data_IF_010268518735
#
_entry.id   IF_010268518735
#
_cell.length_a   1.000
_cell.length_b   1.000
_cell.length_c   1.000
_cell.angle_alpha   90.00
_cell.angle_beta   90.00
_cell.angle_gamma   90.00
#
_symmetry.space_group_name_H-M   'P 1'
#
loop_
_entity.id
_entity.type
_entity.pdbx_description
1 polymer ?
#
# COMPACT_ATOMS: atom_id res chain seq x y z
N UNK A 1 12.09 -24.00 -11.35
CA UNK A 1 11.53 -23.88 -12.65
C UNK A 1 11.17 -22.84 -12.46
N UNK A 2 11.04 -21.97 -13.51
CA UNK A 2 10.08 -20.89 -13.67
C UNK A 2 9.20 -20.86 -12.89
N UNK A 3 8.59 -21.49 -13.02
CA UNK A 3 7.35 -21.48 -12.25
C UNK A 3 7.49 -20.71 -11.04
N UNK A 4 8.21 -21.62 -10.13
CA UNK A 4 8.56 -21.57 -9.12
C UNK A 4 9.59 -20.46 -8.59
N UNK A 5 10.03 -19.88 -9.69
CA UNK A 5 10.80 -18.41 -9.25
C UNK A 5 9.24 -17.41 -9.33
N UNK A 6 8.68 -17.51 -10.76
CA UNK A 6 7.25 -16.55 -10.51
C UNK A 6 6.75 -16.67 -9.49
N UNK A 7 6.45 -17.86 -8.88
CA UNK A 7 5.60 -17.97 -6.97
C UNK A 7 6.13 -17.48 -6.32
N UNK A 8 7.44 -17.83 -5.88
CA UNK A 8 7.97 -16.57 -5.32
C UNK A 8 8.35 -15.38 -5.32
N UNK A 9 8.65 -14.62 -6.44
CA UNK A 9 8.48 -13.52 -6.45
C UNK A 9 6.90 -12.93 -6.01
N UNK A 10 6.19 -13.15 -6.75
CA UNK A 10 4.86 -13.18 -6.05
C UNK A 10 4.43 -13.02 -4.69
N UNK A 11 4.61 -14.31 -4.16
CA UNK A 11 4.19 -14.19 -2.85
C UNK A 11 5.16 -13.56 -1.91
N UNK A 12 6.55 -13.05 -2.60
CA UNK A 12 7.30 -12.13 -1.42
C UNK A 12 6.57 -10.73 -1.79
N UNK A 13 6.47 -10.11 -3.42
CA UNK A 13 5.94 -9.28 -3.57
C UNK A 13 4.63 -8.94 -3.01
N UNK A 14 3.64 -9.48 -2.92
CA UNK A 14 2.18 -9.41 -2.22
C UNK A 14 2.45 -9.52 -0.53
N UNK A 15 3.17 -10.32 0.28
CA UNK A 15 3.17 -10.21 1.33
C UNK A 15 3.97 -8.81 1.61
N UNK A 16 5.14 -8.16 0.95
CA UNK A 16 5.41 -7.26 0.82
C UNK A 16 4.35 -5.80 0.89
N UNK A 17 3.69 -5.99 0.17
CA UNK A 17 2.44 -4.71 0.38
C UNK A 17 2.13 -4.73 1.18
N UNK A 18 1.28 -5.75 1.97
CA UNK A 18 0.57 -6.48 3.02
C UNK A 18 1.64 -5.65 4.44
N UNK A 19 3.01 -5.69 4.41
CA UNK A 19 3.67 -5.39 5.43
C UNK A 19 3.73 -4.11 5.38
N UNK A 20 3.84 -3.36 3.57
CA UNK A 20 4.06 -2.09 3.62
C UNK A 20 2.56 -1.51 4.16
N UNK A 21 1.39 -1.88 4.04
CA UNK A 21 0.53 -1.30 4.59
C UNK A 21 0.23 -1.05 6.29
N UNK A 22 0.60 -2.02 6.95
CA UNK A 22 0.99 -1.57 7.86
C UNK A 22 2.16 -0.79 8.40
N UNK A 23 3.17 -0.15 7.74
CA UNK A 23 3.72 0.90 8.17
C UNK A 23 3.37 2.02 7.54
N UNK A 24 2.40 1.98 6.87
CA UNK A 24 1.17 3.05 5.90
C UNK A 24 0.30 3.42 6.75
N UNK A 25 -0.65 2.24 7.85
CA UNK A 25 -1.51 2.81 8.86
C UNK A 25 -0.73 3.42 9.92
N UNK A 26 0.37 3.00 10.48
CA UNK A 26 1.21 3.17 11.53
C UNK A 26 1.42 4.84 11.58
N UNK A 27 2.13 4.94 9.80
CA UNK A 27 2.18 6.53 10.05
C UNK A 27 0.99 7.74 9.90
N UNK A 28 -0.21 7.05 9.44
CA UNK A 28 -1.70 7.33 9.03
C UNK A 28 -2.45 7.88 10.66
N UNK A 29 -1.88 6.84 11.85
CA UNK A 29 -2.42 6.87 13.31
C UNK A 29 -1.80 7.88 13.72
N UNK A 30 0.05 7.80 13.71
CA UNK A 30 0.90 8.66 13.81
C UNK A 30 0.55 10.29 14.04
N UNK A 31 0.09 10.29 12.06
CA UNK A 31 -0.47 11.52 11.44
C UNK A 31 -1.36 12.23 12.15
N UNK A 32 -2.76 11.66 12.63
CA UNK A 32 -3.63 11.51 13.28
C UNK A 32 -3.50 11.84 14.63
N UNK A 33 -2.89 11.10 15.20
CA UNK A 33 -2.46 11.99 16.71
C UNK A 33 -2.33 12.97 16.77
N UNK A 34 -0.87 13.23 15.94
CA UNK A 34 -0.23 14.58 16.43
C UNK A 34 -0.86 15.48 15.99
N UNK A 35 -1.78 15.76 15.04
CA UNK A 35 -2.86 16.40 14.76
C UNK A 35 -4.01 17.15 15.31
N UNK A 36 -4.19 16.38 16.14
CA UNK A 36 -5.27 15.78 17.51
C UNK A 36 -4.49 16.36 18.38
N UNK A 37 -3.23 16.28 18.74
CA UNK A 37 -2.58 17.05 19.96
C UNK A 37 -2.26 18.35 19.48
N UNK A 38 -1.91 18.85 18.43
CA UNK A 38 -1.63 20.21 17.92
C UNK A 38 -3.10 21.12 18.12
N UNK A 39 -4.22 20.41 17.59
CA UNK A 39 -5.50 21.01 17.39
C UNK A 39 -5.85 21.16 19.08
N UNK A 40 -5.14 20.59 19.56
CA UNK A 40 -5.68 20.79 21.88
C UNK A 40 -4.72 21.85 22.19
N UNK A 41 -3.23 21.73 21.89
CA UNK A 41 -2.31 22.80 22.35
C UNK A 41 -1.76 23.40 21.62
N UNK A 42 -1.67 23.56 20.59
CA UNK A 42 -1.43 24.64 19.53
C UNK A 42 0.11 24.62 19.66
N UNK A 43 0.64 23.04 20.55
CA UNK A 43 2.39 22.92 20.49
C UNK A 43 2.65 23.00 18.76
N UNK A 44 3.48 23.30 18.01
CA UNK A 44 3.87 23.15 16.67
C UNK A 44 5.19 21.95 16.76
N UNK A 45 5.48 21.78 17.45
CA UNK A 45 6.29 20.35 18.23
C UNK A 45 5.20 19.28 17.24
N UNK A 46 3.58 19.33 17.82
CA UNK A 46 2.63 18.07 17.56
C UNK A 46 2.80 18.24 15.94
N UNK A 47 2.52 19.53 15.17
CA UNK A 47 2.38 19.65 14.19
C UNK A 47 3.75 19.22 13.23
N UNK A 48 4.72 19.47 13.44
CA UNK A 48 6.16 18.82 13.09
C UNK A 48 6.07 17.46 12.53
N UNK A 49 5.55 16.35 13.70
CA UNK A 49 5.57 15.19 14.10
C UNK A 49 4.11 14.68 12.84
N UNK A 50 3.06 15.74 12.85
CA UNK A 50 2.19 14.98 11.86
C UNK A 50 3.13 15.30 10.31
N UNK A 51 3.57 16.78 9.77
CA UNK A 51 3.71 16.29 8.74
C UNK A 51 5.24 15.59 8.49
N UNK A 52 5.35 14.86 9.38
CA UNK A 52 6.50 13.88 9.46
C UNK A 52 6.18 12.73 9.19
N UNK A 53 5.16 12.15 9.77
CA UNK A 53 4.62 10.74 9.52
C UNK A 53 3.42 11.00 8.05
N UNK A 54 3.36 11.97 7.47
CA UNK A 54 2.88 12.22 6.15
C UNK A 54 3.94 11.89 5.02
N UNK A 55 5.51 12.17 4.91
CA UNK A 55 6.17 11.88 4.44
C UNK A 55 6.11 10.31 3.83
N UNK A 56 6.16 9.72 5.21
CA UNK A 56 5.90 7.89 4.43
C UNK A 56 4.79 7.85 3.94
N UNK A 57 3.47 8.07 3.97
CA UNK A 57 2.27 7.99 3.28
C UNK A 57 2.53 8.54 2.03
N UNK A 58 3.12 9.76 1.71
CA UNK A 58 3.52 10.26 0.23
C UNK A 58 4.79 9.33 0.02
N UNK A 59 5.39 9.11 0.32
CA UNK A 59 6.48 8.03 -0.29
C UNK A 59 6.09 7.14 -0.86
N UNK A 60 5.03 6.67 -0.28
CA UNK A 60 4.22 5.37 -1.09
C UNK A 60 3.56 5.70 -2.25
N UNK A 61 2.46 6.92 -2.01
CA UNK A 61 2.11 7.47 -3.65
C UNK A 61 3.10 7.63 -4.40
N UNK A 62 3.76 8.02 -4.03
CA UNK A 62 4.67 8.51 -5.03
C UNK A 62 5.50 7.11 -6.15
N UNK A 63 6.17 6.01 -5.53
CA UNK A 63 5.79 5.02 -5.69
C UNK A 63 4.94 4.63 -6.71
N UNK A 64 3.97 4.09 -6.24
CA UNK A 64 2.64 3.78 -6.75
C UNK A 64 2.31 4.88 -8.20
N UNK A 65 2.59 6.05 -7.94
CA UNK A 65 2.07 7.30 -9.24
C UNK A 65 3.23 6.87 -10.45
N UNK A 66 4.89 6.48 -9.70
CA UNK A 66 6.03 6.63 -10.65
C UNK A 66 5.66 5.51 -11.73
N UNK A 67 4.98 4.00 -11.01
CA UNK A 67 5.08 2.94 -11.58
C UNK A 67 3.25 2.98 -12.68
N UNK A 68 2.76 3.79 -12.21
CA UNK A 68 0.99 4.15 -12.57
C UNK A 68 1.46 4.71 -14.17
N UNK A 69 2.35 5.92 -14.06
CA UNK A 69 2.81 6.14 -15.43
C UNK A 69 2.81 6.23 -16.67
N UNK A 70 2.01 6.29 -17.44
CA UNK A 70 2.24 6.04 -19.20
C UNK A 70 3.65 5.20 -19.54
N UNK A 71 5.16 5.83 -19.05
CA UNK A 71 6.74 4.91 -19.10
C UNK A 71 6.70 5.03 -17.71
N UNK A 72 6.75 3.80 -16.86
CA UNK A 72 6.53 3.26 -15.41
C UNK A 72 8.17 3.94 -15.24
N UNK A 73 8.61 4.60 -14.09
CA UNK A 73 9.83 5.07 -13.49
C UNK A 73 10.54 4.16 -12.15
N UNK A 74 10.79 3.58 -12.29
CA UNK A 74 11.26 1.98 -11.78
C UNK A 74 12.35 3.06 -10.40
N UNK A 75 12.76 3.96 -10.72
CA UNK A 75 14.02 4.43 -9.99
C UNK A 75 13.19 5.32 -8.89
N UNK A 76 12.62 6.14 -9.48
CA UNK A 76 11.45 7.09 -8.68
C UNK A 76 10.47 5.94 -7.63
N UNK A 77 9.87 5.05 -8.24
CA UNK A 77 8.77 3.84 -7.31
C UNK A 77 9.63 3.19 -6.17
N UNK A 78 11.69 3.24 -6.60
CA UNK A 78 12.24 2.52 -5.33
C UNK A 78 12.31 3.60 -4.58
N UNK A 79 13.19 4.44 -4.81
CA UNK A 79 12.98 5.55 -3.74
C UNK A 79 11.60 6.15 -3.00
N UNK A 80 10.62 6.31 -3.86
CA UNK A 80 9.35 6.39 -3.27
C UNK A 80 8.70 5.42 -1.88
N UNK A 81 8.98 4.01 -2.30
CA UNK A 81 8.68 2.78 -1.21
C UNK A 81 9.85 3.03 -0.59
N UNK A 82 10.91 3.02 -0.58
CA UNK A 82 11.82 3.52 0.41
C UNK A 82 11.61 4.80 1.05
N UNK A 83 11.25 5.77 1.08
CA UNK A 83 10.73 6.73 2.21
C UNK A 83 9.48 6.22 2.36
N UNK A 84 8.65 5.60 1.70
CA UNK A 84 7.37 4.68 2.56
C UNK A 84 7.63 4.21 3.81
N UNK A 85 9.00 3.48 4.06
CA UNK A 85 9.66 2.68 4.98
C UNK A 85 9.67 1.34 4.39
N UNK A 86 8.59 0.94 3.43
CA UNK A 86 8.82 -0.41 2.74
C UNK A 86 10.45 -1.10 2.95
N UNK A 87 10.08 -2.75 3.00
CA UNK A 87 11.46 -3.46 3.26
C UNK A 87 12.33 -3.03 2.06
N UNK A 88 13.52 -2.83 2.06
CA UNK A 88 14.80 -2.77 0.65
C UNK A 88 14.72 -3.60 0.20
N UNK A 89 14.83 -5.17 0.86
CA UNK A 89 15.11 -6.48 0.55
C UNK A 89 13.97 -6.75 -0.45
N UNK A 90 12.45 -6.44 -0.07
CA UNK A 90 11.18 -6.53 -0.75
C UNK A 90 10.82 -5.76 -2.14
N UNK A 91 11.48 -4.39 -2.15
CA UNK A 91 11.24 -3.31 -2.83
C UNK A 91 11.13 -3.93 -4.63
N UNK A 92 12.28 -5.14 -5.00
CA UNK A 92 12.12 -5.31 -6.06
C UNK A 92 10.80 -6.13 -6.70
N UNK A 93 10.77 -7.03 -5.48
CA UNK A 93 9.22 -7.86 -5.80
C UNK A 93 8.41 -7.09 -6.17
N UNK A 94 7.82 -6.14 -5.28
CA UNK A 94 6.79 -5.16 -5.27
C UNK A 94 6.56 -4.08 -6.75
N UNK A 95 7.73 -3.88 -7.08
CA UNK A 95 7.80 -3.25 -8.05
C UNK A 95 7.30 -4.36 -9.50
N UNK A 96 8.22 -5.36 -9.39
CA UNK A 96 7.73 -6.41 -10.27
C UNK A 96 6.47 -7.31 -10.19
N UNK A 97 5.93 -7.24 -9.28
CA UNK A 97 4.49 -7.27 -8.72
C UNK A 97 3.45 -6.97 -9.66
N UNK A 98 3.48 -5.44 -9.20
CA UNK A 98 3.07 -3.75 -10.04
C UNK A 98 3.23 -3.91 -11.35
N UNK A 99 4.47 -4.07 -11.95
CA UNK A 99 4.75 -4.28 -13.61
C UNK A 99 4.03 -5.12 -14.26
N UNK A 100 3.62 -6.71 -14.08
CA UNK A 100 3.62 -7.71 -14.65
C UNK A 100 1.88 -8.31 -13.86
N UNK A 101 1.78 -7.87 -12.68
CA UNK A 101 0.03 -7.96 -12.62
C UNK A 101 -0.55 -6.80 -11.95
N UNK A 102 -0.49 -5.36 -12.48
CA UNK A 102 -1.43 -4.62 -12.55
C UNK A 102 -2.96 -5.06 -13.13
N UNK A 103 -2.72 -5.31 -13.94
CA UNK A 103 -3.88 -6.02 -14.75
C UNK A 103 -4.34 -6.93 -14.00
N UNK A 104 -4.47 -7.93 -13.32
CA UNK A 104 -5.46 -8.65 -12.77
C UNK A 104 -6.28 -7.83 -11.68
N UNK A 105 -7.46 -8.46 -11.79
CA UNK A 105 -8.79 -7.86 -11.03
C UNK A 105 -8.59 -7.59 -9.60
N UNK A 106 -7.38 -8.66 -8.84
CA UNK A 106 -7.66 -8.54 -7.37
C UNK A 106 -6.45 -7.09 -7.14
N UNK A 107 -5.46 -7.31 -7.99
CA UNK A 107 -4.72 -6.09 -8.11
C UNK A 107 -5.11 -4.93 -8.26
N UNK A 108 -5.65 -4.94 -9.40
CA UNK A 108 -6.53 -3.39 -9.37
C UNK A 108 -7.71 -3.08 -8.19
N UNK A 109 -8.55 -3.81 -7.98
CA UNK A 109 -9.35 -3.54 -7.20
C UNK A 109 -8.56 -3.17 -5.51
N UNK A 110 -7.26 -3.71 -5.45
CA UNK A 110 -6.35 -3.21 -4.10
C UNK A 110 -5.75 -1.77 -4.76
N UNK A 111 -5.48 -1.43 -5.82
CA UNK A 111 -4.93 0.24 -6.46
C UNK A 111 -6.28 1.12 -6.24
N UNK A 112 -7.41 0.70 -6.58
CA UNK A 112 -8.22 1.53 -6.75
C UNK A 112 -8.45 2.23 -4.88
N UNK A 113 -8.49 0.84 -4.03
CA UNK A 113 -8.70 1.29 -2.97
C UNK A 113 -7.85 2.15 -2.19
N UNK A 114 -6.46 1.83 -2.50
CA UNK A 114 -5.56 2.85 -2.60
C UNK A 114 -5.67 4.26 -3.20
N UNK A 115 -6.21 4.07 -4.28
CA UNK A 115 -6.00 5.65 -4.73
C UNK A 115 -7.04 6.58 -3.92
N UNK A 116 -8.02 5.80 -3.66
CA UNK A 116 -9.10 6.44 -3.01
C UNK A 116 -8.66 6.81 -1.57
N UNK A 117 -7.84 5.92 -0.57
CA UNK A 117 -7.10 6.06 0.72
C UNK A 117 -6.15 7.46 0.50
N UNK A 118 -5.50 7.45 -1.29
CA UNK A 118 -4.64 8.70 -0.95
C UNK A 118 -5.66 10.19 -1.34
N UNK A 119 -7.17 9.93 -2.20
CA UNK A 119 -7.75 10.94 -2.23
C UNK A 119 -7.72 11.69 -0.68
N UNK A 120 -7.99 10.63 0.68
CA UNK A 120 -8.78 11.37 1.35
C UNK A 120 -7.56 11.73 2.17
N UNK A 121 -6.16 11.05 2.02
CA UNK A 121 -4.87 11.54 2.46
C UNK A 121 -4.67 13.19 2.21
N UNK A 122 -5.12 13.60 0.93
CA UNK A 122 -5.21 14.97 0.51
C UNK A 122 -5.93 15.53 1.34
N UNK A 123 -7.41 15.23 1.47
CA UNK A 123 -8.40 15.55 2.05
C UNK A 123 -7.80 16.44 3.77
N UNK A 124 -6.87 15.23 4.56
CA UNK A 124 -6.17 15.21 5.65
C UNK A 124 -5.17 16.38 5.84
N UNK A 125 -4.30 16.47 4.72
CA UNK A 125 -3.23 17.60 4.33
C UNK A 125 -4.49 18.65 4.57
N UNK A 126 -4.71 19.06 3.65
CA UNK A 126 -5.96 20.45 3.90
C UNK A 126 -6.57 20.70 4.93
N UNK A 127 -7.13 19.63 5.31
CA UNK A 127 -7.45 19.98 6.86
C UNK A 127 -6.10 20.73 7.90
N UNK A 128 -5.22 20.02 7.81
CA UNK A 128 -4.07 20.17 8.45
C UNK A 128 -3.38 22.06 7.70
N UNK A 129 -3.42 21.90 7.10
CA UNK A 129 -3.22 23.26 6.63
C UNK A 129 -4.06 23.90 7.07
N UNK A 130 -5.74 24.09 7.43
CA UNK A 130 -6.60 24.96 7.65
C UNK A 130 -6.59 25.43 9.06
N UNK A 131 -5.80 23.79 9.92
CA UNK A 131 -6.20 24.35 11.22
C UNK A 131 -4.47 24.91 11.24
N UNK A 132 -3.41 25.30 10.63
CA UNK A 132 -2.43 25.80 10.98
C UNK A 132 -2.67 26.95 10.70
N UNK A 133 -3.14 27.56 9.74
CA UNK A 133 -3.78 28.81 9.36
C UNK A 133 -4.67 29.37 10.99
N UNK A 134 -5.53 28.91 11.00
CA UNK A 134 -6.12 29.05 12.47
C UNK A 134 -5.49 29.71 13.23
N UNK A 135 -4.56 28.53 13.71
CA UNK A 135 -4.09 28.33 14.99
C UNK A 135 -2.63 29.85 14.73
N UNK A 136 -2.63 30.03 13.46
CA UNK A 136 -1.46 31.60 13.29
C UNK A 136 -2.16 32.74 13.42
N UNK A 137 -3.54 32.83 13.05
CA UNK A 137 -4.64 33.32 12.77
C UNK A 137 -4.86 34.43 14.18
N UNK A 138 -4.58 33.77 15.47
CA UNK A 138 -5.12 33.69 17.00
C UNK A 138 -5.27 32.83 17.85
N UNK A 139 -4.97 31.14 17.29
CA UNK A 139 -5.67 30.62 18.19
C UNK A 139 -6.73 30.00 17.87
N UNK A 140 -7.13 28.74 18.54
CA UNK A 140 -8.25 28.13 18.43
C UNK A 140 -9.40 28.37 19.55
N UNK A 141 -10.50 28.60 19.14
CA UNK A 141 -11.88 28.59 20.08
C UNK A 141 -12.21 27.35 20.54
N UNK A 142 -13.04 27.05 21.42
CA UNK A 142 -13.47 25.89 21.80
C UNK A 142 -14.19 25.18 20.65
N UNK A 143 -15.00 25.79 19.98
CA UNK A 143 -15.76 25.18 19.35
C UNK A 143 -14.75 25.08 18.04
N UNK A 144 -13.93 25.36 17.34
CA UNK A 144 -13.05 25.09 16.51
C UNK A 144 -12.46 23.75 16.97
N UNK A 145 -11.63 23.94 18.32
CA UNK A 145 -10.93 22.41 18.40
C UNK A 145 -11.51 21.46 18.32
N UNK A 146 -13.52 21.50 19.24
CA UNK A 146 -14.32 20.04 18.79
C UNK A 146 -14.38 19.95 17.62
N UNK A 147 -14.61 20.55 16.62
CA UNK A 147 -15.20 20.54 15.05
C UNK A 147 -14.17 19.55 14.54
N UNK A 148 -12.57 20.42 14.56
CA UNK A 148 -11.30 20.13 14.29
C UNK A 148 -10.91 18.83 14.71
N UNK A 149 -11.52 18.25 15.83
CA UNK A 149 -10.94 17.14 16.33
C UNK A 149 -11.79 16.05 16.21
N UNK A 150 -13.24 16.39 15.84
CA UNK A 150 -14.44 15.43 15.58
C UNK A 150 -13.98 14.99 13.81
N UNK A 151 -13.40 15.92 12.86
CA UNK A 151 -12.89 15.84 11.46
C UNK A 151 -11.86 14.91 11.45
N UNK A 152 -11.01 15.22 12.01
CA UNK A 152 -9.68 14.06 12.04
C UNK A 152 -10.19 12.64 13.05
N UNK A 153 -10.94 12.61 13.50
CA UNK A 153 -11.12 11.37 14.07
C UNK A 153 -12.06 10.17 13.06
N UNK A 154 -12.95 11.03 12.14
CA UNK A 154 -13.35 10.57 11.10
C UNK A 154 -12.68 10.33 9.74
N UNK A 155 -11.46 10.92 9.78
CA UNK A 155 -10.76 10.63 8.73
C UNK A 155 -10.08 8.87 9.34
N UNK A 156 -9.12 9.43 10.09
CA UNK A 156 -8.44 8.02 10.93
C UNK A 156 -9.42 6.96 10.69
N UNK A 157 -10.16 7.01 10.96
CA UNK A 157 -11.43 5.39 10.75
C UNK A 157 -11.10 5.24 9.53
N UNK A 158 -12.10 6.54 8.49
CA UNK A 158 -12.06 5.88 7.54
C UNK A 158 -10.71 5.77 6.66
N UNK A 159 -9.51 6.02 7.09
CA UNK A 159 -8.49 5.83 6.18
C UNK A 159 -7.86 4.33 6.94
N UNK A 160 -8.16 4.28 8.18
CA UNK A 160 -7.92 2.45 8.65
C UNK A 160 -8.51 1.42 8.08
N UNK A 161 -10.20 2.07 7.99
CA UNK A 161 -10.69 0.99 7.18
C UNK A 161 -10.08 0.73 5.26
N UNK A 162 -9.84 1.64 5.08
CA UNK A 162 -9.16 1.43 3.25
C UNK A 162 -8.02 0.64 3.77
N UNK A 163 -6.82 0.83 4.70
CA UNK A 163 -5.91 -0.08 5.11
C UNK A 163 -6.42 -1.45 4.46
N UNK A 164 -7.50 -1.62 5.20
CA UNK A 164 -7.93 -2.84 6.09
C UNK A 164 -8.63 -3.68 4.81
N UNK A 165 -9.10 -2.50 3.72
CA UNK A 165 -9.63 -3.54 2.74
C UNK A 165 -8.38 -3.18 1.47
N UNK A 166 -7.48 -2.68 1.53
CA UNK A 166 -6.26 -3.04 0.74
C UNK A 166 -5.43 -3.94 0.86
N UNK A 167 -5.22 -4.53 2.47
CA UNK A 167 -4.88 -5.46 2.77
C UNK A 167 -5.30 -6.93 2.50
N UNK A 168 -7.09 -7.10 2.56
CA UNK A 168 -7.95 -7.81 1.92
C UNK A 168 -7.64 -8.18 1.10
N UNK A 169 -7.71 -7.45 -0.13
CA UNK A 169 -7.54 -7.46 -1.27
C UNK A 169 -6.21 -8.02 -1.99
N UNK A 170 -5.17 -7.92 -1.61
CA UNK A 170 -4.18 -7.98 -1.82
C UNK A 170 -3.70 -9.51 -1.20
N UNK A 171 -4.36 -10.15 -0.10
CA UNK A 171 -4.31 -11.30 0.53
C UNK A 171 -5.28 -12.18 -0.53
N UNK A 172 -6.25 -11.58 -0.78
CA UNK A 172 -7.22 -12.34 -1.82
C UNK A 172 -6.13 -12.63 -3.60
N UNK A 173 -5.72 -11.47 -3.37
CA UNK A 173 -4.44 -11.44 -5.15
C UNK A 173 -3.70 -12.84 -5.02
N UNK A 174 -3.34 -12.70 -3.69
CA UNK A 174 -2.00 -13.72 -3.15
C UNK A 174 -2.37 -15.35 -2.95
N UNK A 175 -4.07 -15.58 -2.73
CA UNK A 175 -4.47 -16.56 -2.60
C UNK A 175 -4.89 -17.47 -4.29
N UNK A 176 -5.50 -16.09 -5.16
CA UNK A 176 -5.88 -16.81 -5.92
C UNK A 176 -4.40 -17.11 -7.11
N UNK A 177 -3.31 -16.41 -6.52
CA UNK A 177 -2.12 -16.39 -7.84
C UNK A 177 -1.65 -17.80 -6.95
N UNK A 178 -1.74 -18.39 -5.92
CA UNK A 178 -1.64 -19.70 -5.38
C UNK A 178 -2.26 -20.88 -5.75
N UNK A 179 -3.50 -20.19 -5.69
CA UNK A 179 -4.26 -21.56 -6.38
C UNK A 179 -4.00 -21.75 -7.78
N UNK A 180 -3.78 -21.24 -8.67
CA UNK A 180 -3.25 -20.79 -10.25
C UNK A 180 -2.17 -21.78 -10.28
N UNK A 181 -0.84 -21.29 -9.36
CA UNK A 181 0.37 -21.97 -9.47
C UNK A 181 0.21 -23.46 -9.19
N UNK A 182 -0.64 -23.94 -8.05
CA UNK A 182 -0.93 -25.13 -8.13
C UNK A 182 -1.64 -25.82 -9.18
N UNK A 183 -2.85 -25.37 -9.51
CA UNK A 183 -3.40 -25.86 -10.94
C UNK A 183 -2.15 -26.26 -11.86
N UNK A 184 -1.31 -25.14 -12.10
CA UNK A 184 -0.09 -25.61 -13.06
C UNK A 184 0.78 -26.20 -12.97
N UNK A 185 1.33 -26.24 -11.97
CA UNK A 185 2.13 -27.66 -11.50
C UNK A 185 1.37 -28.87 -11.66
N UNK A 186 0.11 -28.98 -11.00
CA UNK A 186 -0.42 -30.59 -11.09
C UNK A 186 -0.77 -30.88 -12.67
N UNK A 187 -1.11 -29.55 -13.81
CA UNK A 187 -1.00 -30.34 -15.18
C UNK A 187 0.44 -30.44 -15.80
N UNK A 188 1.51 -29.76 -15.62
CA UNK A 188 2.81 -29.64 -15.58
C UNK A 188 3.16 -30.87 -15.54
N UNK A 189 2.98 -31.98 -14.36
CA UNK A 189 3.70 -33.08 -13.80
C UNK A 189 2.80 -34.04 -14.41
N UNK A 190 1.30 -33.77 -14.68
CA UNK A 190 0.41 -34.64 -15.05
C UNK A 190 0.73 -35.31 -16.73
N UNK A 191 1.48 -33.85 -17.34
CA UNK A 191 1.84 -34.18 -18.73
C UNK A 191 2.75 -34.60 -18.97
N UNK A 192 3.78 -34.75 -17.57
CA UNK A 192 5.44 -35.27 -17.77
C UNK A 192 4.71 -36.36 -17.57
N UNK A 193 4.27 -37.07 -17.05
CA UNK A 193 4.04 -38.56 -16.12
C UNK A 193 3.74 -39.10 -17.45
N UNK A 194 2.49 -38.48 -18.48
CA UNK A 194 2.23 -39.33 -19.78
C UNK A 194 3.17 -39.05 -21.17
N UNK A 195 4.11 -38.03 -20.91
CA UNK A 195 5.22 -38.20 -21.99
C UNK A 195 5.98 -39.51 -21.22
N UNK A 196 5.91 -39.24 -20.14
CA UNK A 196 7.42 -40.55 -19.80
C UNK A 196 6.74 -41.86 -19.80
N UNK A 197 5.67 -41.97 -19.92
CA UNK A 197 4.72 -43.32 -20.00
C UNK A 197 4.83 -43.93 -21.67
N UNK A 198 4.46 -43.12 -22.43
CA UNK A 198 4.60 -42.90 -23.92
C UNK A 198 5.89 -43.56 -24.49
N UNK A 199 6.88 -42.57 -23.81
CA UNK A 199 8.27 -43.08 -24.05
C UNK A 199 8.42 -44.69 -23.91
N UNK A 200 8.07 -44.83 -22.36
CA UNK A 200 8.67 -46.39 -22.24
C UNK A 200 8.20 -47.36 -23.16
N UNK A 201 6.73 -47.06 -22.83
CA UNK A 201 5.94 -47.99 -23.80
C UNK A 201 6.52 -47.86 -25.44
N UNK A 202 6.98 -46.97 -26.16
CA UNK A 202 7.47 -46.71 -27.65
C UNK A 202 8.82 -47.56 -27.79
N UNK A 203 9.29 -47.73 -26.56
CA UNK A 203 10.90 -48.58 -26.34
C UNK A 203 10.75 -49.91 -26.24
N UNK A 204 9.62 -50.65 -25.37
CA UNK A 204 8.99 -51.76 -25.53
C UNK A 204 8.57 -52.50 -26.98
#
# INVERSE_FOLDING_TARGET
SAVSYIGKEVQTGTRAYISGESEWAKAQKVASINLLQYVRTEDRTYYQKYQNALKIIEGDRSGREALMAGSPDVETAREGFSVGENDTEDLDSMIWVFMYFKELHEIQTALSIWEEADRKVQEVIALGADIEEAVQDGGLDQQQKDRFSEEILVYNDLLTEKGHQFSDAMTEASATFNRFTFLLNVFLSTIFIILAAYHTVSYM
#
